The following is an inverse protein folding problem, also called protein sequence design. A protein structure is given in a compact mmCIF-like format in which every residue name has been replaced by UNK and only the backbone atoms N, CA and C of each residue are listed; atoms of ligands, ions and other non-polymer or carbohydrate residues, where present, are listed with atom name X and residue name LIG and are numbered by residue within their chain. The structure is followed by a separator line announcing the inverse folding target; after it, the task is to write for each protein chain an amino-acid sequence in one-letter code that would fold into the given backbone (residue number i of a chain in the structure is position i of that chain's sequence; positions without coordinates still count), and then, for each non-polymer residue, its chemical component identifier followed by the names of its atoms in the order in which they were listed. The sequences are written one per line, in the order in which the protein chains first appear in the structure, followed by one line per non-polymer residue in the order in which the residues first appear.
data_IF_325618644880
#
_entry.id   IF_325618644880
#
_cell.length_a   1.000
_cell.length_b   1.000
_cell.length_c   1.000
_cell.angle_alpha   90.00
_cell.angle_beta   90.00
_cell.angle_gamma   90.00
#
_symmetry.space_group_name_H-M   'P 1'
#
loop_
_entity.id
_entity.type
_entity.pdbx_description
1 polymer ?
#
# COMPACT_ATOMS: atom_id res chain seq x y z
N UNK A 1 1.75 2.28 -20.19
CA UNK A 1 2.52 1.25 -19.61
C UNK A 1 2.19 1.48 -18.27
N UNK A 2 1.89 0.56 -17.31
CA UNK A 2 1.52 0.55 -15.81
C UNK A 2 3.09 0.76 -15.26
N UNK A 3 2.95 2.09 -14.21
CA UNK A 3 3.79 2.28 -13.75
C UNK A 3 3.93 1.70 -11.97
N UNK A 4 2.75 1.22 -11.71
CA UNK A 4 1.99 0.71 -10.11
C UNK A 4 1.27 -0.57 -10.43
N UNK A 5 1.52 -0.96 -10.07
CA UNK A 5 0.74 -2.56 -9.62
C UNK A 5 0.14 -2.65 -8.03
N UNK A 6 -0.81 -2.91 -7.64
CA UNK A 6 -1.83 -3.24 -6.60
C UNK A 6 -2.49 -4.16 -6.37
N UNK A 7 -2.28 -4.92 -5.04
CA UNK A 7 -2.86 -6.08 -4.12
C UNK A 7 -3.27 -5.41 -3.27
N UNK A 8 -5.27 -5.95 -3.04
CA UNK A 8 -5.48 -5.40 -1.66
C UNK A 8 -6.12 -6.67 -1.45
N UNK A 9 -6.22 -7.01 0.04
CA UNK A 9 -6.87 -8.08 0.76
C UNK A 9 -7.67 -7.19 1.83
N UNK A 10 -9.39 -7.36 1.43
CA UNK A 10 -10.44 -6.91 2.24
C UNK A 10 -11.01 -7.83 3.02
N UNK A 11 -11.46 -7.43 3.58
CA UNK A 11 -12.84 -7.89 4.26
C UNK A 11 -13.83 -9.16 3.21
N UNK A 12 -14.33 -10.12 3.69
CA UNK A 12 -15.26 -10.73 2.70
C UNK A 12 -16.48 -10.00 2.54
N UNK A 13 -16.77 -9.64 3.63
CA UNK A 13 -18.37 -8.99 3.58
C UNK A 13 -18.35 -7.83 2.51
N UNK A 14 -17.15 -7.52 1.91
CA UNK A 14 -17.21 -6.32 0.97
C UNK A 14 -17.12 -6.74 -0.87
N UNK A 15 -17.15 -8.31 -0.57
CA UNK A 15 -17.41 -8.97 -2.18
C UNK A 15 -18.32 -8.91 -3.34
N UNK A 16 -19.62 -8.38 -2.21
CA UNK A 16 -20.91 -8.15 -3.01
C UNK A 16 -20.99 -6.91 -3.87
N UNK A 17 -20.54 -5.48 -2.72
CA UNK A 17 -20.26 -4.20 -3.59
C UNK A 17 -18.83 -3.77 -4.28
N UNK A 18 -17.68 -5.00 -4.08
CA UNK A 18 -16.55 -4.70 -3.89
C UNK A 18 -16.49 -5.58 -5.95
N UNK A 19 -17.02 -5.33 -6.84
CA UNK A 19 -17.16 -6.41 -7.83
C UNK A 19 -16.06 -5.43 -9.23
N UNK A 20 -15.90 -6.27 -10.01
CA UNK A 20 -15.02 -5.85 -11.07
C UNK A 20 -15.77 -4.56 -11.62
N UNK A 21 -16.97 -5.07 -12.20
CA UNK A 21 -17.84 -3.92 -12.69
C UNK A 21 -17.88 -2.76 -11.60
N UNK A 22 -18.13 -2.80 -10.38
CA UNK A 22 -17.97 -1.39 -9.70
C UNK A 22 -17.07 -0.78 -9.45
N UNK A 23 -15.60 -1.36 -9.68
CA UNK A 23 -14.01 -1.03 -9.42
C UNK A 23 -13.68 0.13 -10.77
N UNK A 24 -14.34 -0.94 -12.07
CA UNK A 24 -14.11 0.13 -13.00
C UNK A 24 -14.86 1.46 -13.52
N UNK A 25 -15.98 1.77 -12.79
CA UNK A 25 -16.82 2.81 -12.83
C UNK A 25 -16.38 4.02 -11.48
N UNK A 26 -15.91 3.31 -10.32
CA UNK A 26 -15.12 4.24 -9.35
C UNK A 26 -14.22 3.66 -8.41
N UNK A 27 -13.17 4.37 -7.88
CA UNK A 27 -12.13 3.85 -6.89
C UNK A 27 -12.85 3.50 -5.58
N UNK A 28 -11.94 2.44 -5.20
CA UNK A 28 -12.11 1.80 -4.21
C UNK A 28 -12.52 2.42 -2.78
N UNK A 29 -11.74 3.42 -2.47
CA UNK A 29 -12.53 4.33 -1.50
C UNK A 29 -13.62 5.19 -1.52
N UNK A 30 -13.84 5.35 -3.08
CA UNK A 30 -15.53 6.14 -2.90
C UNK A 30 -16.54 5.34 -2.79
N UNK A 31 -16.48 3.90 -3.24
CA UNK A 31 -17.35 2.69 -3.13
C UNK A 31 -16.85 2.27 -1.39
N UNK A 32 -16.08 2.09 -0.55
CA UNK A 32 -16.17 1.91 0.84
C UNK A 32 -16.69 2.91 1.52
N UNK A 33 -16.50 4.06 0.84
CA UNK A 33 -17.20 5.45 1.88
C UNK A 33 -18.69 5.45 1.75
N UNK A 34 -18.97 5.09 0.02
CA UNK A 34 -20.52 4.95 0.07
C UNK A 34 -21.00 3.67 0.92
N UNK A 35 -20.64 2.60 1.29
CA UNK A 35 -21.04 1.48 2.04
C UNK A 35 -20.71 1.75 3.35
N UNK A 36 -20.68 3.21 3.93
CA UNK A 36 -20.69 3.92 5.28
C UNK A 36 -19.19 3.41 5.97
N UNK A 37 -18.41 2.70 5.35
CA UNK A 37 -17.01 2.68 5.64
C UNK A 37 -16.08 3.65 6.15
N UNK A 38 -15.94 4.54 7.42
CA UNK A 38 -14.97 5.63 7.76
C UNK A 38 -13.66 5.13 7.79
N UNK A 39 -12.82 5.65 7.33
CA UNK A 39 -11.37 5.01 7.77
C UNK A 39 -10.13 6.17 8.47
N UNK A 40 -9.78 5.96 9.46
CA UNK A 40 -9.58 6.80 10.83
C UNK A 40 -7.77 6.87 10.83
N UNK A 41 -7.15 5.75 10.35
CA UNK A 41 -5.86 5.36 10.11
C UNK A 41 -5.29 5.06 9.07
N UNK A 42 -3.85 5.26 9.04
CA UNK A 42 -3.26 4.39 7.82
C UNK A 42 -1.61 3.88 8.51
N UNK A 43 -1.21 3.10 8.42
CA UNK A 43 -0.02 3.11 8.42
C UNK A 43 0.91 2.32 7.38
N UNK A 44 1.75 3.43 7.08
CA UNK A 44 2.08 2.91 5.76
C UNK A 44 3.62 2.44 5.47
N UNK A 45 4.26 1.32 4.97
CA UNK A 45 5.69 0.38 5.56
C UNK A 45 5.85 0.72 3.59
N UNK A 46 7.26 1.30 3.71
CA UNK A 46 7.80 1.48 2.30
C UNK A 46 9.32 0.58 2.37
N UNK A 47 9.21 -0.13 1.46
CA UNK A 47 10.65 -1.05 0.99
C UNK A 47 10.92 -1.28 -0.24
N UNK A 48 11.67 -1.95 -0.16
CA UNK A 48 12.38 -2.23 -2.06
C UNK A 48 12.31 -3.58 -1.98
N UNK A 49 12.39 -4.47 -3.48
CA UNK A 49 12.20 -5.32 -4.06
C UNK A 49 12.13 -5.41 -5.33
N UNK A 50 13.00 -6.94 -5.44
CA UNK A 50 13.73 -7.52 -6.92
C UNK A 50 12.83 -7.53 -7.64
N UNK A 51 12.15 -6.93 -8.71
CA UNK A 51 11.68 -7.45 -9.81
C UNK A 51 11.54 -8.81 -9.92
N UNK A 52 11.16 -9.59 -9.71
CA UNK A 52 10.62 -11.43 -10.87
C UNK A 52 9.94 -11.07 -11.96
N UNK A 53 9.96 -12.34 -12.55
CA UNK A 53 9.59 -12.26 -14.25
C UNK A 53 8.27 -11.76 -14.51
N UNK A 54 7.51 -11.81 -13.51
CA UNK A 54 5.94 -11.14 -13.91
C UNK A 54 5.91 -9.84 -13.66
N UNK A 55 6.56 -9.30 -12.21
CA UNK A 55 6.50 -7.95 -12.02
C UNK A 55 6.97 -7.10 -13.17
N UNK A 56 8.38 -7.39 -13.42
CA UNK A 56 9.15 -7.43 -14.58
C UNK A 56 8.28 -6.51 -15.57
N UNK A 57 7.32 -7.86 -15.99
CA UNK A 57 6.37 -8.13 -17.30
C UNK A 57 5.38 -6.47 -17.30
N UNK A 58 4.67 -6.76 -16.18
CA UNK A 58 3.24 -5.90 -16.05
C UNK A 58 3.77 -4.36 -15.42
N UNK A 59 5.23 -3.73 -14.79
CA UNK A 59 5.26 -2.63 -14.70
C UNK A 59 6.91 -2.42 -15.86
N UNK A 60 6.55 -2.84 -16.92
CA UNK A 60 8.03 -2.75 -17.78
C UNK A 60 8.79 -2.25 -17.43
N UNK A 61 9.35 -3.35 -17.07
CA UNK A 61 10.79 -2.82 -16.12
C UNK A 61 11.96 -4.11 -16.67
N UNK A 62 12.84 -4.32 -16.12
CA UNK A 62 14.04 -5.48 -16.62
C UNK A 62 13.71 -6.35 -15.24
N UNK A 63 13.63 -8.01 -16.04
CA UNK A 63 14.08 -8.77 -14.52
C UNK A 63 14.91 -8.75 -13.59
N UNK A 64 15.18 -8.53 -12.56
CA UNK A 64 16.00 -7.89 -11.61
C UNK A 64 16.32 -7.10 -11.28
N UNK A 65 15.66 -5.75 -12.16
CA UNK A 65 15.55 -4.32 -11.30
C UNK A 65 15.05 -4.43 -9.68
N UNK A 66 15.70 -2.95 -9.55
CA UNK A 66 14.72 -2.62 -8.30
C UNK A 66 12.96 -2.23 -8.17
N UNK A 67 12.33 -2.27 -7.47
CA UNK A 67 11.00 -2.01 -7.64
C UNK A 67 11.21 -1.14 -5.88
N UNK A 68 9.84 -0.39 -5.94
CA UNK A 68 9.26 0.16 -4.78
C UNK A 68 8.00 -0.51 -4.49
N UNK A 69 8.06 -0.86 -3.43
CA UNK A 69 7.23 -1.83 -2.59
C UNK A 69 6.28 -0.74 -0.95
N UNK A 70 5.35 -0.24 -1.10
CA UNK A 70 4.42 0.28 -0.36
C UNK A 70 3.40 -0.79 0.22
N UNK A 71 3.51 -1.17 1.12
CA UNK A 71 2.73 -1.62 2.29
C UNK A 71 1.39 -0.70 3.05
N UNK A 72 0.56 -1.36 3.35
CA UNK A 72 -0.57 0.01 3.72
C UNK A 72 -1.46 -0.89 4.20
N UNK A 73 -1.72 -0.63 5.40
CA UNK A 73 -2.46 -1.50 6.92
C UNK A 73 -3.87 -0.35 6.84
N UNK A 74 -5.04 -0.27 6.55
CA UNK A 74 -5.63 0.80 6.87
C UNK A 74 -6.80 0.23 8.02
N UNK A 75 -6.98 1.40 9.31
CA UNK A 75 -7.81 1.28 9.72
C UNK A 75 -9.11 1.90 10.08
N UNK A 76 -10.32 1.25 10.56
CA UNK A 76 -11.64 1.96 10.32
C UNK A 76 -12.18 1.34 12.13
N UNK A 77 -12.83 2.43 12.33
CA UNK A 77 -12.91 2.07 14.20
C UNK A 77 -12.19 1.45 14.38
N UNK A 78 -10.95 1.82 15.00
CA UNK A 78 -9.70 1.85 15.44
C UNK A 78 -9.38 0.06 15.17
N UNK A 79 -10.11 -0.52 14.28
CA UNK A 79 -9.40 -1.94 14.11
C UNK A 79 -8.89 -2.09 12.62
N UNK A 80 -8.03 -3.07 12.66
CA UNK A 80 -7.42 -2.97 11.46
C UNK A 80 -8.21 -3.99 10.20
N UNK A 81 -8.61 -2.88 9.24
CA UNK A 81 -9.69 -3.01 8.02
C UNK A 81 -9.13 -4.00 6.94
N UNK A 82 -8.06 -3.24 6.00
CA UNK A 82 -7.98 -3.98 5.15
C UNK A 82 -6.31 -3.66 4.79
N UNK A 83 -5.53 -4.36 3.75
CA UNK A 83 -4.47 -4.60 3.65
C UNK A 83 -4.02 -4.20 2.27
N UNK A 84 -3.39 -3.18 1.45
CA UNK A 84 -2.97 -3.19 0.26
C UNK A 84 -1.44 -2.77 0.14
N UNK A 85 -0.56 -3.91 -0.54
CA UNK A 85 0.58 -3.90 -1.13
C UNK A 85 0.53 -3.42 -2.62
N UNK A 86 1.61 -2.22 -3.04
CA UNK A 86 1.31 -1.43 -4.18
C UNK A 86 2.84 -1.75 -4.35
N UNK A 87 3.49 -2.24 -5.81
CA UNK A 87 4.47 -2.05 -6.67
C UNK A 87 4.84 -1.25 -7.46
N UNK A 88 5.40 -0.17 -6.90
CA UNK A 88 6.01 0.95 -7.83
C UNK A 88 7.43 1.00 -8.57
N UNK A 89 7.19 1.47 -10.02
CA UNK A 89 8.58 1.22 -10.71
C UNK A 89 9.33 3.18 -10.24
N UNK A 90 10.32 2.50 -9.67
CA UNK A 90 10.86 3.50 -9.61
C UNK A 90 11.75 4.70 -10.31
N UNK A 91 12.22 4.77 -11.39
CA UNK A 91 12.10 5.33 -13.03
C UNK A 91 10.67 6.55 -13.22
N UNK A 92 9.80 5.93 -12.73
CA UNK A 92 8.56 6.96 -13.10
C UNK A 92 7.22 6.99 -11.73
N UNK A 93 8.30 6.69 -10.35
CA UNK A 93 7.52 7.10 -9.36
C UNK A 93 8.42 7.71 -8.19
N UNK A 94 7.83 8.41 -7.14
CA UNK A 94 8.22 9.00 -5.80
C UNK A 94 7.39 8.62 -4.88
N UNK A 95 7.52 8.41 -3.37
CA UNK A 95 7.21 8.43 -2.47
C UNK A 95 7.76 9.56 -1.77
N UNK A 96 6.59 10.80 -1.55
CA UNK A 96 6.61 11.93 -0.88
C UNK A 96 6.17 11.88 0.21
N UNK A 97 6.52 12.11 1.48
CA UNK A 97 5.66 12.41 2.84
C UNK A 97 6.09 13.75 3.08
N UNK A 98 5.21 14.77 3.54
CA UNK A 98 4.68 15.80 4.49
C UNK A 98 4.40 15.92 5.99
N UNK A 99 5.15 16.59 6.80
CA UNK A 99 4.57 16.29 8.35
C UNK A 99 4.71 17.58 8.60
N UNK A 100 3.64 17.90 9.94
CA UNK A 100 4.15 18.78 10.46
C UNK A 100 4.67 19.03 11.14
N UNK A 101 5.45 19.55 12.31
CA UNK A 101 6.15 20.41 13.08
C UNK A 101 5.94 19.50 14.26
N UNK A 102 4.80 19.50 14.70
CA UNK A 102 4.07 18.88 15.86
C UNK A 102 4.31 16.47 15.39
N UNK A 103 4.06 16.97 14.66
CA UNK A 103 4.05 15.20 14.02
C UNK A 103 5.51 15.33 14.08
N UNK A 104 6.73 15.87 14.05
CA UNK A 104 8.25 15.91 13.79
C UNK A 104 8.67 15.99 15.02
N UNK A 105 7.74 16.66 16.33
CA UNK A 105 8.39 16.61 17.97
C UNK A 105 7.93 15.21 18.49
N UNK A 106 6.81 14.32 18.02
CA UNK A 106 6.37 13.31 18.61
C UNK A 106 6.78 11.78 18.02
N UNK A 107 7.74 12.30 17.08
CA UNK A 107 8.45 11.32 16.22
C UNK A 107 7.13 10.04 16.20
N UNK A 108 5.53 10.48 16.26
CA UNK A 108 5.26 9.64 15.63
C UNK A 108 4.73 9.68 13.85
N UNK A 109 4.88 10.42 13.21
CA UNK A 109 4.84 10.38 11.61
C UNK A 109 5.85 9.53 10.92
N UNK A 110 6.83 9.38 11.14
CA UNK A 110 7.94 8.42 10.60
C UNK A 110 8.71 7.42 11.54
N UNK A 111 8.60 6.10 11.65
CA UNK A 111 9.85 5.91 12.67
C UNK A 111 10.82 4.51 10.99
N UNK A 112 11.99 4.32 11.78
CA UNK A 112 12.94 3.97 10.98
C UNK A 112 13.41 2.67 11.55
N UNK A 113 12.97 1.57 10.59
CA UNK A 113 13.16 -0.09 11.48
C UNK A 113 13.98 -0.43 10.68
N UNK A 114 15.47 -1.29 11.44
CA UNK A 114 16.26 -1.97 11.17
C UNK A 114 15.89 -3.46 11.25
N UNK A 115 15.66 -4.60 10.55
CA UNK A 115 15.79 -6.03 10.69
C UNK A 115 16.96 -6.80 11.52
N UNK A 116 17.29 -6.17 12.48
CA UNK A 116 18.03 -7.21 13.13
C UNK A 116 18.12 -8.82 13.22
N UNK A 117 19.52 -9.47 13.03
CA UNK A 117 18.95 -10.68 12.56
C UNK A 117 18.90 -11.26 14.17
N UNK A 118 17.59 -11.73 14.53
CA UNK A 118 17.46 -12.53 15.46
C UNK A 118 17.46 -13.77 15.37
N UNK A 119 19.20 -14.64 15.92
CA UNK A 119 19.33 -15.51 16.21
C UNK A 119 17.73 -16.40 16.85
N UNK A 120 16.93 -16.52 15.48
CA UNK A 120 16.51 -17.91 16.11
C UNK A 120 16.77 -19.39 16.33
N UNK A 121 16.50 -19.53 17.87
CA UNK A 121 16.82 -20.69 18.44
C UNK A 121 16.17 -21.64 18.03
#
# INVERSE_FOLDING_TARGET
MAHKRTDAWLPPELAPVLTEAALRRAPLYELLSGGGITMNRVRHEITAEIAGPRNAHLLDMPIGAALLRVNRLVYAADAPHHYLSALLSPSRSRVLLTQAADEMETGDGLRIAHDVGGQSG
#
